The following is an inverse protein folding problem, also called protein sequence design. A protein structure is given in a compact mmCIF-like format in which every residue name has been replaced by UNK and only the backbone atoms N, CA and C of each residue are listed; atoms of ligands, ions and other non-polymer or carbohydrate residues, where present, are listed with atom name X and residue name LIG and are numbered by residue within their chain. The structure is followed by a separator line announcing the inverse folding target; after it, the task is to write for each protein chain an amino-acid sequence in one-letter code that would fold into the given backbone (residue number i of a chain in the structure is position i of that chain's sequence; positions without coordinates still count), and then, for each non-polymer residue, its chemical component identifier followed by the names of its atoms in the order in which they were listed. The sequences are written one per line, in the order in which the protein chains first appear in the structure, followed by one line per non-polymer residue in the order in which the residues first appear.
data_IF_479590599627
#
_entry.id   IF_479590599627
#
_cell.length_a   1.000
_cell.length_b   1.000
_cell.length_c   1.000
_cell.angle_alpha   90.00
_cell.angle_beta   90.00
_cell.angle_gamma   90.00
#
_symmetry.space_group_name_H-M   'P 1'
#
loop_
_entity.id
_entity.type
_entity.pdbx_description
1 polymer ?
#
# COMPACT_ATOMS: atom_id res chain seq x y z
N UNK A 1 17.51 -9.25 -49.68
CA UNK A 1 16.23 -8.68 -49.14
C UNK A 1 15.21 -9.92 -48.73
N UNK A 2 15.99 -11.25 -48.07
CA UNK A 2 14.83 -12.22 -47.72
C UNK A 2 15.13 -13.02 -46.41
N UNK A 3 15.98 -12.59 -45.38
CA UNK A 3 16.23 -12.66 -44.39
C UNK A 3 16.03 -11.62 -43.18
N UNK A 4 15.01 -10.28 -43.26
CA UNK A 4 14.71 -9.81 -42.55
C UNK A 4 13.14 -9.86 -42.43
N UNK A 5 12.85 -11.06 -43.06
CA UNK A 5 11.10 -11.22 -42.46
C UNK A 5 11.19 -12.68 -41.47
N UNK A 6 12.32 -12.88 -40.60
CA UNK A 6 11.73 -13.98 -39.68
C UNK A 6 12.20 -13.36 -38.37
N UNK A 7 12.00 -12.74 -37.97
CA UNK A 7 12.01 -12.19 -36.35
C UNK A 7 11.04 -10.67 -36.26
N UNK A 8 9.67 -11.42 -36.14
CA UNK A 8 8.36 -10.88 -35.65
C UNK A 8 7.50 -11.65 -35.75
N UNK A 9 6.97 -12.74 -35.65
CA UNK A 9 6.11 -13.63 -35.74
C UNK A 9 5.26 -13.06 -34.42
N UNK A 10 4.96 -12.01 -34.06
CA UNK A 10 3.86 -11.05 -32.60
C UNK A 10 2.42 -12.54 -32.60
N UNK A 11 2.62 -13.54 -32.40
CA UNK A 11 1.99 -14.53 -32.05
C UNK A 11 0.58 -13.18 -30.94
N UNK A 12 0.14 -12.94 -31.82
CA UNK A 12 -1.52 -12.29 -30.98
C UNK A 12 -1.49 -10.87 -30.59
N UNK A 13 -2.27 -10.02 -31.07
CA UNK A 13 -2.43 -8.70 -30.06
C UNK A 13 -3.59 -9.32 -28.94
N UNK A 14 -3.17 -8.71 -27.86
CA UNK A 14 -3.88 -9.37 -26.61
C UNK A 14 -5.47 -8.17 -26.83
N UNK A 15 -6.21 -9.54 -26.88
CA UNK A 15 -7.57 -8.99 -26.93
C UNK A 15 -8.06 -8.35 -25.74
N UNK A 16 -8.70 -7.28 -25.57
CA UNK A 16 -9.20 -6.29 -25.07
C UNK A 16 -8.66 -5.51 -24.20
N UNK A 17 -8.57 -3.93 -23.87
CA UNK A 17 -7.61 -3.25 -22.45
C UNK A 17 -8.09 -3.60 -20.95
N UNK A 18 -7.09 -3.88 -20.34
CA UNK A 18 -7.90 -4.01 -18.77
C UNK A 18 -8.56 -3.46 -18.15
N UNK A 19 -8.80 -1.83 -19.03
CA UNK A 19 -10.23 -1.11 -18.98
C UNK A 19 -11.24 -1.48 -18.99
N UNK A 20 -11.40 -2.38 -19.77
CA UNK A 20 -13.01 -3.38 -20.09
C UNK A 20 -13.08 -5.10 -19.39
N UNK A 21 -12.12 -5.17 -18.62
CA UNK A 21 -11.72 -6.21 -17.64
C UNK A 21 -12.28 -6.35 -16.03
N UNK A 22 -12.02 -4.98 -15.50
CA UNK A 22 -11.54 -4.85 -14.57
C UNK A 22 -12.46 -3.71 -13.76
N UNK A 23 -12.59 -3.52 -12.52
CA UNK A 23 -13.71 -2.85 -11.82
C UNK A 23 -12.66 -1.12 -11.47
N UNK A 24 -12.88 -0.29 -12.07
CA UNK A 24 -12.27 1.09 -11.43
C UNK A 24 -13.30 2.11 -10.97
N UNK A 25 -13.95 1.68 -10.53
CA UNK A 25 -15.14 2.10 -9.25
C UNK A 25 -15.01 2.05 -7.87
N UNK A 26 -13.85 1.80 -7.80
CA UNK A 26 -13.68 1.04 -6.57
C UNK A 26 -12.13 1.56 -5.81
N UNK A 27 -11.83 2.23 -4.53
CA UNK A 27 -10.60 2.15 -4.39
C UNK A 27 -9.82 1.22 -4.49
N UNK A 28 -8.52 0.66 -5.14
CA UNK A 28 -8.12 -0.35 -5.22
C UNK A 28 -7.22 -0.75 -3.99
N UNK A 29 -6.05 0.11 -3.88
CA UNK A 29 -5.05 0.22 -2.81
C UNK A 29 -5.51 1.91 -1.95
N UNK A 30 -5.92 2.04 -0.80
CA UNK A 30 -5.77 3.06 0.12
C UNK A 30 -4.35 3.30 0.50
N UNK A 31 -3.39 2.32 0.57
CA UNK A 31 -1.85 2.40 0.63
C UNK A 31 -0.98 2.01 -0.42
N UNK A 32 0.68 2.36 -0.87
CA UNK A 32 0.93 2.16 -1.82
C UNK A 32 2.02 0.84 -0.59
N UNK A 33 2.19 -0.68 -0.87
CA UNK A 33 2.54 -1.45 -0.27
C UNK A 33 3.96 -1.69 -0.53
N UNK A 34 5.04 -1.30 -1.64
CA UNK A 34 5.87 -1.02 -1.57
C UNK A 34 6.91 -0.35 -0.67
N UNK A 35 7.70 -0.63 -0.26
CA UNK A 35 8.73 0.30 0.98
C UNK A 35 9.42 1.11 -0.11
N UNK A 36 8.87 2.61 0.37
CA UNK A 36 9.51 3.85 -0.07
C UNK A 36 11.07 4.29 0.06
N UNK A 37 11.49 4.06 1.49
CA UNK A 37 12.76 3.77 1.69
C UNK A 37 13.99 3.38 0.51
N UNK A 38 13.43 2.17 0.70
CA UNK A 38 13.95 0.97 -0.61
C UNK A 38 13.70 1.42 -1.97
N UNK A 39 12.38 1.99 -2.49
CA UNK A 39 12.13 2.85 -3.77
C UNK A 39 13.17 3.86 -4.00
N UNK A 40 13.11 4.85 -2.83
CA UNK A 40 14.20 6.19 -2.96
C UNK A 40 15.09 5.94 -3.22
N UNK A 41 16.02 5.11 -2.50
CA UNK A 41 17.61 4.38 -2.34
C UNK A 41 17.97 4.06 -4.03
N UNK A 42 16.79 3.07 -4.37
CA UNK A 42 17.13 2.13 -5.64
C UNK A 42 16.76 3.25 -6.57
N UNK A 43 16.14 4.13 -6.79
CA UNK A 43 15.85 5.55 -7.94
C UNK A 43 16.89 6.60 -7.97
N UNK A 44 17.34 6.34 -6.22
CA UNK A 44 19.19 8.22 -6.60
C UNK A 44 18.22 8.56 -6.39
N UNK A 45 17.07 9.12 -6.06
CA UNK A 45 15.94 9.86 -6.18
C UNK A 45 17.42 11.12 -5.96
N UNK A 46 17.46 12.58 -7.05
CA UNK A 46 18.12 13.21 -6.45
C UNK A 46 16.99 15.24 -6.57
N UNK A 47 17.58 15.84 -5.97
CA UNK A 47 16.96 17.14 -6.15
C UNK A 47 17.16 17.58 -7.52
N UNK A 48 15.96 18.25 -7.75
CA UNK A 48 15.69 19.02 -9.33
C UNK A 48 15.70 17.50 -10.25
N UNK A 49 14.78 16.31 -9.47
CA UNK A 49 14.70 15.16 -10.88
C UNK A 49 13.11 15.32 -11.24
N UNK A 50 13.20 14.62 -12.34
CA UNK A 50 12.30 14.83 -12.77
C UNK A 50 11.03 13.08 -13.18
N UNK A 51 10.07 12.94 -12.66
CA UNK A 51 9.94 11.59 -12.29
C UNK A 51 8.48 11.09 -12.62
N UNK A 52 8.34 9.78 -12.73
CA UNK A 52 7.37 9.33 -13.54
C UNK A 52 6.47 7.89 -12.38
N UNK A 53 5.70 8.33 -12.16
CA UNK A 53 4.74 7.44 -10.47
C UNK A 53 3.63 6.98 -11.41
N UNK A 54 3.57 5.79 -10.90
CA UNK A 54 1.88 5.05 -11.16
C UNK A 54 1.52 5.26 -9.98
N UNK A 55 0.04 6.26 -9.87
CA UNK A 55 0.20 7.05 -8.78
C UNK A 55 -0.69 5.84 -7.41
N UNK A 56 -1.38 4.90 -7.94
CA UNK A 56 -1.82 4.08 -6.99
C UNK A 56 -2.49 4.73 -5.69
N UNK A 57 -2.34 4.54 -4.32
CA UNK A 57 -2.89 5.63 -3.42
C UNK A 57 -1.94 6.68 -3.16
N UNK A 58 -1.27 7.17 -3.81
CA UNK A 58 -0.15 8.40 -3.88
C UNK A 58 0.93 8.34 -2.78
N UNK A 59 1.29 7.85 -2.61
CA UNK A 59 2.46 7.27 -1.38
C UNK A 59 3.12 7.17 -1.50
N UNK A 60 3.55 6.75 -2.44
CA UNK A 60 5.64 6.82 -3.38
C UNK A 60 5.56 7.97 -4.12
N UNK A 61 4.40 8.40 -4.72
CA UNK A 61 4.44 9.82 -5.74
C UNK A 61 4.99 11.35 -4.04
N UNK A 62 4.01 10.84 -3.38
CA UNK A 62 4.37 11.94 -2.21
C UNK A 62 5.64 11.66 -1.17
N UNK A 63 6.11 10.52 -1.25
CA UNK A 63 7.64 10.34 -0.90
C UNK A 63 8.68 10.75 -2.02
N UNK A 64 8.45 10.34 -3.42
CA UNK A 64 9.48 11.23 -4.00
C UNK A 64 9.27 12.99 -3.89
N UNK A 65 8.55 13.45 -3.77
CA UNK A 65 8.27 15.03 -3.43
C UNK A 65 9.14 15.10 -2.06
N UNK A 66 9.22 14.66 -1.03
CA UNK A 66 10.02 14.89 0.20
C UNK A 66 11.75 15.06 -0.09
N UNK A 67 11.93 14.73 -1.72
CA UNK A 67 13.53 14.54 -2.28
C UNK A 67 14.04 15.81 -3.11
N UNK A 68 13.09 16.91 -2.89
CA UNK A 68 12.77 18.67 -3.86
C UNK A 68 13.34 17.97 -5.50
N UNK A 69 11.98 17.62 -5.64
CA UNK A 69 12.43 17.56 -7.22
C UNK A 69 11.78 18.06 -8.23
N UNK A 70 12.37 18.51 -9.17
CA UNK A 70 11.60 19.58 -10.25
C UNK A 70 10.12 19.19 -10.47
N UNK A 71 9.94 18.01 -10.52
CA UNK A 71 8.42 17.02 -10.74
C UNK A 71 8.00 15.96 -10.42
N UNK A 72 7.16 15.50 -10.28
CA UNK A 72 6.29 14.36 -10.47
C UNK A 72 5.57 14.11 -10.79
N UNK A 73 4.91 12.86 -11.89
CA UNK A 73 3.69 12.85 -12.66
C UNK A 73 3.61 11.48 -11.72
N UNK A 74 1.89 11.71 -11.47
CA UNK A 74 1.57 10.39 -10.87
C UNK A 74 0.37 10.46 -11.76
N UNK A 75 0.12 9.42 -12.45
CA UNK A 75 -0.51 8.84 -13.46
C UNK A 75 -1.39 7.48 -13.08
N UNK A 76 -2.32 7.03 -13.21
CA UNK A 76 -3.24 6.11 -12.82
C UNK A 76 -4.69 6.28 -13.81
N UNK A 77 -4.65 5.07 -14.23
CA UNK A 77 -5.64 4.69 -15.23
C UNK A 77 -6.52 4.38 -14.58
N UNK A 78 -6.87 4.52 -13.37
CA UNK A 78 -8.25 3.93 -12.07
C UNK A 78 -8.64 5.87 -11.83
N UNK A 79 -9.46 6.28 -12.39
CA UNK A 79 -10.09 7.79 -11.51
C UNK A 79 -10.24 7.94 -10.27
N UNK A 80 -10.44 6.86 -9.60
CA UNK A 80 -10.62 6.76 -8.12
C UNK A 80 -9.25 6.93 -7.21
N UNK A 81 -8.36 6.11 -8.08
CA UNK A 81 -6.97 5.99 -7.64
C UNK A 81 -6.32 7.60 -7.40
N UNK A 82 -6.91 8.22 -8.17
CA UNK A 82 -6.52 9.61 -8.66
C UNK A 82 -6.84 10.56 -7.86
N UNK A 83 -8.13 10.20 -7.37
CA UNK A 83 -9.27 10.56 -6.45
C UNK A 83 -8.64 10.47 -5.29
N UNK A 84 -7.60 9.69 -4.98
CA UNK A 84 -7.29 9.42 -3.53
C UNK A 84 -5.50 10.20 -3.58
N UNK A 85 -5.07 10.27 -4.32
CA UNK A 85 -4.13 10.83 -4.62
C UNK A 85 -4.13 12.20 -4.42
N UNK A 86 -5.10 13.16 -5.32
CA UNK A 86 -5.68 14.33 -4.56
C UNK A 86 -6.19 14.47 -3.49
N UNK A 87 -7.02 14.03 -2.87
CA UNK A 87 -7.32 13.93 -1.29
C UNK A 87 -5.75 14.14 -0.67
N UNK A 88 -5.24 13.08 -0.80
CA UNK A 88 -3.73 13.28 0.27
C UNK A 88 -3.33 14.53 -0.38
N UNK A 89 -3.11 14.97 -1.44
CA UNK A 89 -2.21 16.55 -1.51
C UNK A 89 -2.94 17.67 -1.11
N UNK A 90 -4.12 17.39 -1.47
CA UNK A 90 -4.96 18.25 -0.70
C UNK A 90 -5.19 18.60 1.01
N UNK A 91 -5.14 17.37 1.54
CA UNK A 91 -4.98 17.07 3.11
C UNK A 91 -3.61 17.82 3.54
N UNK A 92 -2.30 17.64 2.46
CA UNK A 92 -0.86 18.16 2.85
C UNK A 92 -0.35 19.52 2.97
N UNK A 93 -1.76 19.83 2.23
CA UNK A 93 -1.25 21.47 1.47
C UNK A 93 -2.35 22.02 2.25
N UNK A 94 -3.13 21.80 3.06
CA UNK A 94 -4.20 22.13 4.59
C UNK A 94 -4.42 21.88 5.57
N UNK A 95 -3.56 20.84 5.82
CA UNK A 95 -3.66 20.48 6.89
C UNK A 95 -2.71 20.83 7.47
N UNK A 96 -2.68 20.89 9.44
CA UNK A 96 -1.56 20.89 10.11
C UNK A 96 -1.18 18.72 10.13
N UNK A 97 0.45 18.90 10.34
CA UNK A 97 0.44 17.46 10.58
C UNK A 97 -0.24 16.60 11.32
N UNK A 98 -0.52 16.44 12.61
CA UNK A 98 -1.69 16.03 13.74
C UNK A 98 -3.17 16.15 12.56
N UNK A 99 -3.81 16.85 12.32
CA UNK A 99 -5.20 17.11 11.91
C UNK A 99 -4.81 15.94 10.12
N UNK A 100 -3.34 16.11 9.66
CA UNK A 100 -3.29 14.98 8.44
C UNK A 100 -3.05 13.62 8.96
N UNK A 101 -2.70 13.32 10.37
CA UNK A 101 -2.45 11.58 10.31
C UNK A 101 -3.94 11.35 11.11
N UNK A 102 -4.56 12.24 11.76
CA UNK A 102 -6.08 12.03 12.16
C UNK A 102 -7.24 11.53 11.12
N UNK A 103 -7.26 12.77 10.26
CA UNK A 103 -7.89 12.65 8.80
C UNK A 103 -7.57 11.13 7.87
N UNK A 104 -6.58 11.17 7.94
CA UNK A 104 -6.15 9.59 7.23
C UNK A 104 -6.05 8.57 7.77
N UNK A 105 -6.73 8.46 8.88
CA UNK A 105 -7.02 7.47 9.74
C UNK A 105 -5.90 6.61 10.52
N UNK A 106 -4.42 7.14 10.51
CA UNK A 106 -3.74 6.76 11.43
C UNK A 106 -3.41 7.06 12.77
N UNK A 107 -4.23 8.47 13.90
CA UNK A 107 -4.65 8.58 14.78
C UNK A 107 -6.36 8.66 14.97
N UNK A 108 -6.70 7.60 15.87
CA UNK A 108 -7.98 8.25 16.71
C UNK A 108 -8.52 9.14 16.48
N UNK A 109 -10.16 9.51 15.39
CA UNK A 109 -10.32 10.54 15.70
C UNK A 109 -12.41 10.58 14.90
N UNK A 110 -12.95 11.41 15.67
CA UNK A 110 -14.00 11.46 15.12
C UNK A 110 -14.69 12.81 14.80
N UNK A 111 -13.68 13.57 13.94
CA UNK A 111 -13.78 15.03 13.97
C UNK A 111 -13.47 15.05 11.97
N UNK A 112 -12.97 13.63 11.60
CA UNK A 112 -12.82 13.47 9.98
C UNK A 112 -13.65 14.00 8.74
N UNK A 113 -15.14 13.76 9.65
CA UNK A 113 -15.77 14.66 8.43
C UNK A 113 -15.94 16.22 8.79
N UNK A 114 -15.77 16.58 9.53
CA UNK A 114 -15.25 18.12 9.57
C UNK A 114 -14.26 18.50 9.00
N UNK A 115 -13.16 18.06 9.10
CA UNK A 115 -11.97 17.89 8.52
C UNK A 115 -12.11 18.07 7.30
N UNK A 116 -13.07 17.17 6.68
CA UNK A 116 -13.24 16.92 4.76
C UNK A 116 -13.83 18.17 4.47
N UNK A 117 -15.19 18.79 5.38
CA UNK A 117 -15.66 19.47 5.11
C UNK A 117 -14.93 20.72 4.85
N UNK A 118 -13.42 20.80 5.56
CA UNK A 118 -12.87 22.13 5.70
C UNK A 118 -11.94 22.08 4.26
N UNK A 119 -11.95 20.72 3.57
CA UNK A 119 -10.84 20.79 2.34
C UNK A 119 -11.50 20.48 1.14
N UNK A 120 -12.62 19.82 1.14
CA UNK A 120 -13.52 19.68 0.25
C UNK A 120 -13.23 20.51 -1.17
N UNK A 121 -13.59 21.87 -0.72
CA UNK A 121 -13.23 22.72 -1.43
C UNK A 121 -12.69 23.07 -2.68
N UNK A 122 -11.39 22.35 -2.40
CA UNK A 122 -9.85 22.57 -2.66
C UNK A 122 -10.05 21.27 -3.70
N UNK A 123 -10.63 20.65 -3.50
CA UNK A 123 -10.84 19.52 -4.61
C UNK A 123 -11.49 19.54 -6.25
N UNK A 124 -10.95 19.02 -6.79
CA UNK A 124 -11.45 18.57 -8.78
C UNK A 124 -12.88 18.33 -8.24
N UNK A 125 -14.15 18.83 -9.13
CA UNK A 125 -15.34 18.65 -9.32
C UNK A 125 -15.09 16.80 -8.84
N UNK A 126 -14.63 16.13 -9.82
CA UNK A 126 -14.77 14.62 -10.26
C UNK A 126 -13.77 13.73 -8.91
N UNK A 127 -13.15 14.62 -8.06
CA UNK A 127 -13.04 14.11 -6.93
C UNK A 127 -14.10 14.38 -5.65
N UNK A 128 -14.16 15.71 -5.34
CA UNK A 128 -15.57 15.74 -4.88
C UNK A 128 -16.43 15.03 -5.02
N UNK A 129 -16.93 14.69 -5.82
CA UNK A 129 -17.90 13.79 -6.74
C UNK A 129 -18.13 12.40 -6.26
N UNK A 130 -16.78 11.99 -5.45
CA UNK A 130 -16.30 10.59 -5.76
C UNK A 130 -16.31 10.70 -3.92
N UNK A 131 -15.76 11.54 -3.49
CA UNK A 131 -15.59 11.88 -1.69
C UNK A 131 -16.94 12.17 -1.00
N UNK A 132 -17.68 12.68 -1.82
CA UNK A 132 -19.08 13.25 -1.49
C UNK A 132 -20.39 11.62 -1.31
N UNK A 133 -20.18 11.01 -2.31
CA UNK A 133 -21.13 9.68 -2.58
C UNK A 133 -20.38 9.29 -1.23
N UNK A 134 -19.21 8.94 -1.01
CA UNK A 134 -18.67 7.97 0.04
C UNK A 134 -18.26 8.66 1.81
N UNK A 135 -19.35 9.08 2.40
CA UNK A 135 -19.07 9.44 3.62
C UNK A 135 -18.58 8.94 4.60
N UNK A 136 -18.97 7.79 4.13
CA UNK A 136 -18.15 6.12 5.30
C UNK A 136 -16.92 5.95 5.47
N UNK A 137 -15.98 6.26 4.12
CA UNK A 137 -14.79 6.28 3.77
C UNK A 137 -14.12 7.17 4.72
N UNK A 138 -14.59 8.75 4.59
CA UNK A 138 -14.23 9.88 5.32
C UNK A 138 -14.25 9.33 6.66
N UNK A 139 -15.52 9.18 7.38
CA UNK A 139 -15.46 8.55 8.73
C UNK A 139 -14.49 7.53 9.32
N UNK A 140 -13.99 6.33 8.30
CA UNK A 140 -13.34 5.18 9.01
C UNK A 140 -11.68 5.86 8.54
N UNK A 141 -11.25 6.65 7.92
CA UNK A 141 -9.88 6.58 7.84
C UNK A 141 -9.34 6.23 6.55
N UNK A 142 -9.48 7.38 5.52
CA UNK A 142 -8.49 6.94 4.15
C UNK A 142 -7.68 5.28 4.12
N UNK A 143 -6.95 5.61 5.13
CA UNK A 143 -5.78 4.45 5.03
C UNK A 143 -6.42 3.28 4.72
N UNK A 144 -7.74 2.78 5.51
CA UNK A 144 -8.44 2.03 5.69
C UNK A 144 -9.41 0.76 4.33
N UNK A 145 -9.90 1.83 3.54
CA UNK A 145 -10.51 1.82 2.74
C UNK A 145 -10.57 0.75 1.50
N UNK A 146 -9.36 0.80 1.24
CA UNK A 146 -9.14 0.14 -0.10
C UNK A 146 -9.30 -1.45 0.11
N UNK A 147 -9.78 -2.38 -1.43
CA UNK A 147 -9.35 -3.52 -1.41
C UNK A 147 -8.70 -4.35 -1.07
N UNK A 148 -7.57 -3.71 -0.47
CA UNK A 148 -6.40 -4.38 -0.57
C UNK A 148 -6.00 -4.65 1.03
N UNK A 149 -6.39 -3.34 1.61
CA UNK A 149 -6.74 -3.27 3.11
C UNK A 149 -7.67 -4.10 3.91
N UNK A 150 -8.90 -4.30 2.94
CA UNK A 150 -9.58 -5.00 3.72
C UNK A 150 -10.00 -6.40 3.19
N UNK A 151 -8.45 -6.79 2.43
CA UNK A 151 -8.11 -8.02 2.16
C UNK A 151 -6.92 -8.22 3.83
N UNK A 152 -6.48 -7.55 3.81
CA UNK A 152 -5.49 -7.30 5.33
C UNK A 152 -6.41 -7.59 6.17
N UNK A 153 -7.10 -6.63 6.91
CA UNK A 153 -8.87 -6.66 7.84
C UNK A 153 -9.14 -7.94 8.00
N UNK A 154 -9.60 -8.95 6.92
CA UNK A 154 -9.77 -10.40 7.19
C UNK A 154 -8.84 -11.45 7.18
N UNK A 155 -7.95 -11.16 6.88
CA UNK A 155 -6.10 -12.31 7.27
C UNK A 155 -6.33 -11.66 8.98
N UNK A 156 -6.31 -10.59 9.53
CA UNK A 156 -6.04 -10.20 10.65
C UNK A 156 -7.08 -10.60 11.58
N UNK A 157 -8.52 -10.34 11.35
CA UNK A 157 -9.43 -10.51 12.13
C UNK A 157 -9.69 -11.89 12.70
N UNK A 158 -9.69 -12.52 11.38
CA UNK A 158 -10.55 -14.11 11.03
C UNK A 158 -9.11 -15.15 10.98
N UNK A 159 -8.26 -14.94 10.47
CA UNK A 159 -7.33 -16.20 10.05
C UNK A 159 -5.99 -16.14 10.57
N UNK A 160 -5.30 -15.07 10.90
CA UNK A 160 -3.89 -14.96 11.88
C UNK A 160 -4.55 -15.45 13.15
N UNK A 161 -5.87 -15.13 14.03
CA UNK A 161 -5.97 -15.53 15.44
C UNK A 161 -6.04 -17.14 15.17
N UNK A 162 -6.43 -17.44 14.16
CA UNK A 162 -5.93 -19.37 14.25
C UNK A 162 -4.79 -19.67 14.19
N UNK A 163 -3.94 -18.99 13.70
CA UNK A 163 -2.51 -19.43 14.26
C UNK A 163 -1.71 -18.85 15.16
N UNK A 164 -1.23 -17.90 15.35
CA UNK A 164 -1.18 -16.99 16.63
C UNK A 164 -1.91 -15.74 17.38
N UNK A 165 -1.73 -16.24 18.79
CA UNK A 165 -2.01 -15.25 19.28
C UNK A 165 -1.88 -13.86 19.30
N UNK A 166 -2.88 -12.66 20.23
CA UNK A 166 -2.24 -11.11 19.81
C UNK A 166 -0.99 -11.13 20.67
N UNK A 167 -0.69 -11.88 21.62
CA UNK A 167 0.41 -11.45 22.12
C UNK A 167 1.58 -12.38 21.72
N UNK A 168 1.67 -13.38 21.00
CA UNK A 168 2.74 -13.54 19.90
C UNK A 168 2.75 -12.65 18.97
N UNK A 169 1.86 -11.86 18.48
CA UNK A 169 2.60 -11.15 17.28
C UNK A 169 2.67 -9.78 17.86
N UNK A 170 2.18 -9.32 19.42
CA UNK A 170 2.53 -8.27 19.63
C UNK A 170 4.56 -7.74 20.01
N UNK A 171 4.58 -9.83 20.20
CA UNK A 171 6.50 -9.62 20.70
C UNK A 171 7.00 -10.10 19.53
N UNK A 172 6.39 -10.39 18.02
CA UNK A 172 6.79 -10.55 17.22
C UNK A 172 7.31 -9.00 16.55
N UNK A 173 6.62 -8.05 16.95
CA UNK A 173 6.51 -6.74 16.50
C UNK A 173 7.66 -5.41 18.21
N UNK A 174 8.18 -6.57 18.69
CA UNK A 174 8.51 -6.09 20.14
C UNK A 174 10.44 -5.78 19.08
N UNK A 175 11.21 -4.80 20.00
CA UNK A 175 12.63 -5.13 19.46
C UNK A 175 13.19 -5.74 19.77
N UNK A 176 13.90 -6.65 18.71
CA UNK A 176 15.08 -7.23 18.79
C UNK A 176 15.75 -7.50 18.05
N UNK A 177 17.10 -7.99 17.75
CA UNK A 177 18.29 -8.18 17.27
C UNK A 177 17.86 -9.86 16.30
N UNK A 178 18.70 -10.07 15.33
CA UNK A 178 18.59 -10.25 14.36
C UNK A 178 18.91 -11.76 14.70
N UNK A 179 19.36 -12.58 15.59
CA UNK A 179 19.24 -13.60 15.97
C UNK A 179 18.27 -13.76 17.22
N UNK A 180 17.75 -12.95 17.51
CA UNK A 180 16.51 -12.92 18.26
C UNK A 180 15.23 -13.49 17.49
N UNK A 181 15.47 -12.75 16.43
CA UNK A 181 14.00 -12.39 15.41
C UNK A 181 13.87 -14.08 14.92
N UNK A 182 15.27 -14.01 14.09
CA UNK A 182 15.19 -16.03 13.98
C UNK A 182 14.98 -17.14 14.78
N UNK A 183 15.44 -16.41 16.37
CA UNK A 183 15.27 -17.79 17.52
C UNK A 183 13.67 -17.40 17.38
N UNK A 184 12.97 -16.61 17.48
CA UNK A 184 11.36 -16.27 17.79
C UNK A 184 10.84 -16.77 16.61
N UNK A 185 11.10 -16.64 15.64
CA UNK A 185 10.54 -17.18 14.27
C UNK A 185 10.40 -18.58 14.15
N UNK A 186 11.76 -19.86 14.53
CA UNK A 186 12.03 -21.04 14.83
C UNK A 186 11.52 -21.13 15.76
N UNK A 187 11.15 -21.03 16.61
CA UNK A 187 10.80 -21.56 18.11
C UNK A 187 9.01 -21.12 18.29
N UNK A 188 8.69 -20.05 17.64
CA UNK A 188 7.08 -19.81 18.71
C UNK A 188 6.23 -19.35 17.07
N UNK A 189 7.31 -18.70 16.04
CA UNK A 189 6.28 -18.41 14.76
C UNK A 189 5.93 -19.07 13.47
N UNK A 190 7.32 -19.67 13.24
CA UNK A 190 7.05 -20.75 12.10
C UNK A 190 6.29 -22.69 12.28
N UNK A 191 5.24 -22.08 13.08
CA UNK A 191 4.73 -23.31 13.31
C UNK A 191 3.95 -24.30 12.20
N UNK A 192 3.00 -25.65 12.55
CA UNK A 192 2.83 -26.64 11.31
C UNK A 192 1.06 -25.68 10.97
N UNK A 193 0.42 -24.68 11.64
CA UNK A 193 -0.77 -23.98 11.27
C UNK A 193 -0.03 -23.21 10.48
N UNK A 194 1.01 -22.61 10.96
CA UNK A 194 1.47 -21.27 9.86
C UNK A 194 1.44 -21.53 8.94
N UNK A 195 2.47 -22.76 8.62
CA UNK A 195 2.53 -23.11 7.35
C UNK A 195 1.52 -23.77 6.59
N UNK A 196 0.51 -24.20 7.05
CA UNK A 196 -0.41 -24.34 6.28
C UNK A 196 -1.25 -23.23 5.93
N UNK A 197 -1.56 -22.15 6.54
CA UNK A 197 -2.33 -21.13 6.37
C UNK A 197 -1.61 -20.24 5.24
N UNK A 198 -0.29 -20.77 4.87
CA UNK A 198 0.10 -20.04 3.36
C UNK A 198 -0.35 -20.95 2.53
N UNK A 199 0.04 -21.82 2.52
CA UNK A 199 -0.72 -22.66 1.26
C UNK A 199 -2.19 -22.97 0.98
N UNK A 200 -3.04 -22.00 2.24
CA UNK A 200 -4.39 -22.05 1.58
C UNK A 200 -4.68 -20.55 1.46
N UNK A 201 -4.54 -19.65 1.98
CA UNK A 201 -5.04 -18.30 2.29
C UNK A 201 -4.37 -17.71 1.62
N UNK A 202 -2.77 -17.89 0.68
CA UNK A 202 -2.30 -17.21 -0.27
C UNK A 202 -1.93 -17.88 -1.39
N UNK A 203 -3.14 -19.11 -1.64
CA UNK A 203 -3.03 -19.76 -3.03
C UNK A 203 -3.73 -18.45 -3.68
N UNK A 204 -3.33 -18.46 -5.06
CA UNK A 204 -4.06 -17.73 -6.20
C UNK A 204 -5.42 -17.81 -6.20
N UNK A 205 -6.16 -18.97 -5.99
CA UNK A 205 -7.59 -18.88 -6.23
C UNK A 205 -8.18 -17.57 -4.96
N UNK A 206 -7.61 -17.72 -3.92
CA UNK A 206 -7.78 -17.08 -2.42
C UNK A 206 -7.69 -15.73 -2.74
N UNK A 207 -6.54 -15.38 -3.22
CA UNK A 207 -5.68 -14.18 -3.05
C UNK A 207 -6.52 -13.51 -4.71
N UNK A 208 -7.38 -13.90 -5.78
CA UNK A 208 -7.78 -13.86 -6.47
C UNK A 208 -9.32 -13.27 -6.32
N UNK A 209 -9.81 -13.89 -5.46
CA UNK A 209 -11.61 -13.56 -5.16
C UNK A 209 -11.24 -12.71 -4.19
N UNK A 210 -10.32 -12.44 -2.72
CA UNK A 210 -10.46 -11.70 -1.99
C UNK A 210 -9.72 -10.33 -1.59
N UNK A 211 -8.56 -10.34 -2.62
CA UNK A 211 -7.21 -9.44 -2.52
C UNK A 211 -7.30 -8.54 -3.93
N UNK A 212 -7.04 -9.40 -4.94
CA UNK A 212 -6.32 -8.78 -6.21
C UNK A 212 -7.47 -8.91 -7.33
N UNK A 213 -7.65 -8.50 -8.29
CA UNK A 213 -8.20 -9.07 -9.42
C UNK A 213 -7.76 -10.31 -10.30
N UNK A 214 -8.17 -11.59 -10.39
CA UNK A 214 -7.64 -12.48 -11.01
C UNK A 214 -7.02 -12.25 -12.29
N UNK A 215 -7.18 -10.74 -12.95
CA UNK A 215 -6.34 -10.66 -13.90
C UNK A 215 -4.89 -10.60 -13.86
N UNK A 216 -4.67 -10.27 -12.55
CA UNK A 216 -2.82 -9.53 -12.49
C UNK A 216 -2.67 -10.85 -12.04
N UNK A 217 -3.13 -12.53 -11.95
CA UNK A 217 -2.26 -13.92 -12.10
C UNK A 217 -1.84 -14.28 -13.44
N UNK A 218 -2.64 -13.50 -14.47
CA UNK A 218 -2.51 -14.26 -15.55
C UNK A 218 -1.11 -14.80 -16.25
N UNK A 219 0.13 -13.55 -15.81
CA UNK A 219 1.14 -13.92 -16.01
C UNK A 219 2.32 -14.39 -15.48
N UNK A 220 1.34 -15.03 -13.96
CA UNK A 220 2.34 -15.39 -12.92
C UNK A 220 2.30 -17.15 -13.10
N UNK A 221 3.66 -17.27 -13.21
CA UNK A 221 4.27 -18.92 -13.34
C UNK A 221 5.03 -19.63 -12.56
N UNK A 222 5.04 -18.77 -10.89
CA UNK A 222 5.89 -19.39 -9.82
C UNK A 222 4.72 -19.77 -9.27
N UNK A 223 5.04 -20.75 -8.16
CA UNK A 223 3.84 -21.29 -6.96
C UNK A 223 3.99 -19.78 -6.09
N UNK A 224 3.07 -19.64 -6.03
CA UNK A 224 3.02 -17.65 -5.52
C UNK A 224 2.78 -18.27 -3.56
N UNK A 225 2.23 -19.39 -3.63
CA UNK A 225 2.02 -19.90 -2.09
C UNK A 225 3.98 -20.08 -1.32
N UNK A 226 4.50 -20.11 -2.09
CA UNK A 226 5.85 -20.54 -1.84
C UNK A 226 6.80 -19.63 -1.69
N UNK A 227 6.74 -18.58 -2.58
CA UNK A 227 7.08 -17.66 -3.17
C UNK A 227 6.83 -16.60 -2.00
N UNK A 228 5.72 -16.14 -1.53
CA UNK A 228 5.38 -15.29 -0.50
C UNK A 228 5.99 -15.80 0.68
N UNK A 229 5.69 -17.44 0.97
CA UNK A 229 6.55 -17.87 2.70
C UNK A 229 7.73 -17.68 2.78
N UNK A 230 8.10 -17.60 1.97
CA UNK A 230 9.84 -17.68 1.44
C UNK A 230 10.24 -15.76 1.91
N UNK A 231 9.43 -15.28 1.27
CA UNK A 231 9.56 -13.41 1.22
C UNK A 231 8.84 -13.47 2.98
N UNK A 232 8.14 -13.59 3.61
CA UNK A 232 7.63 -13.89 4.77
C UNK A 232 8.57 -14.44 5.79
N UNK A 233 9.34 -15.00 5.37
CA UNK A 233 10.51 -15.75 6.62
C UNK A 233 11.39 -14.75 5.92
N UNK A 234 11.54 -14.13 5.30
CA UNK A 234 12.93 -13.04 4.98
C UNK A 234 12.43 -12.43 6.09
N UNK A 235 11.19 -11.73 5.70
CA UNK A 235 10.78 -9.89 6.51
C UNK A 235 10.76 -10.50 8.01
N UNK A 236 10.42 -11.77 8.57
CA UNK A 236 10.51 -11.28 9.71
C UNK A 236 11.44 -12.03 11.03
N UNK A 237 12.49 -12.39 9.78
CA UNK A 237 13.92 -12.87 10.48
C UNK A 237 15.06 -11.79 9.98
N UNK A 238 15.56 -11.57 8.68
CA UNK A 238 16.40 -10.62 8.35
C UNK A 238 15.83 -9.06 8.46
N UNK A 239 15.02 -8.67 8.13
CA UNK A 239 14.71 -7.27 8.04
C UNK A 239 14.18 -7.06 9.92
N UNK A 240 14.29 -5.72 10.22
CA UNK A 240 13.72 -5.34 11.77
C UNK A 240 12.22 -5.24 11.36
N UNK A 241 11.55 -5.61 12.60
CA UNK A 241 10.19 -5.83 12.48
C UNK A 241 9.02 -5.19 13.22
N UNK A 242 10.42 -4.01 14.33
CA UNK A 242 9.83 -3.55 15.50
C UNK A 242 9.67 -1.36 14.36
N UNK A 243 10.68 -1.03 13.16
CA UNK A 243 10.23 -0.64 12.56
C UNK A 243 9.71 -0.67 11.65
N UNK A 244 8.72 -1.64 11.04
CA UNK A 244 8.27 -1.94 9.59
C UNK A 244 6.94 -1.99 9.47
N UNK A 245 6.36 -0.65 8.75
CA UNK A 245 5.29 0.16 9.33
C UNK A 245 4.37 -0.91 8.38
N UNK A 246 4.84 -1.33 7.22
CA UNK A 246 3.86 -2.79 6.52
C UNK A 246 3.39 -4.04 7.05
N UNK A 247 4.45 -3.97 7.89
CA UNK A 247 4.53 -5.44 8.70
C UNK A 247 3.24 -4.86 9.63
N UNK A 248 3.60 -4.01 10.72
CA UNK A 248 2.89 -3.58 11.68
C UNK A 248 1.54 -3.93 11.21
N UNK A 249 1.18 -2.93 10.07
CA UNK A 249 -0.62 -2.82 9.70
C UNK A 249 -0.93 -4.21 9.09
N UNK A 250 -0.49 -4.91 8.25
CA UNK A 250 -1.02 -6.39 8.26
C UNK A 250 -1.31 -6.71 9.23
N UNK A 251 -0.38 -6.76 10.47
CA UNK A 251 -0.59 -7.52 11.49
C UNK A 251 -1.62 -6.70 12.54
N UNK A 252 -1.80 -5.19 12.61
CA UNK A 252 -2.47 -5.08 13.98
C UNK A 252 -3.25 -3.60 13.44
N UNK A 253 -3.44 -3.92 11.87
CA UNK A 253 -4.77 -2.87 11.36
C UNK A 253 -4.37 -1.47 11.07
N UNK A 254 -3.22 -1.01 11.66
CA UNK A 254 -3.01 0.74 11.45
C UNK A 254 -1.45 0.56 11.45
N UNK A 255 -0.89 1.98 11.07
CA UNK A 255 0.69 2.11 11.76
C UNK A 255 0.70 3.07 13.04
N UNK A 256 1.20 2.50 13.80
CA UNK A 256 1.51 2.65 15.55
C UNK A 256 2.73 3.25 15.57
N UNK A 257 3.94 2.35 15.70
CA UNK A 257 4.95 2.34 15.75
C UNK A 257 5.70 3.09 14.70
N UNK A 258 5.98 2.64 13.28
CA UNK A 258 6.20 2.93 12.66
C UNK A 258 5.17 3.68 11.13
N UNK A 259 5.78 4.75 10.75
CA UNK A 259 4.72 5.15 9.50
C UNK A 259 5.90 4.83 8.25
N UNK A 260 5.06 5.04 7.38
CA UNK A 260 5.32 4.78 5.79
C UNK A 260 6.22 5.91 5.69
N UNK A 261 7.07 5.96 4.60
CA UNK A 261 7.84 7.22 4.46
C UNK A 261 7.05 8.53 4.03
N UNK A 262 6.35 8.96 3.65
CA UNK A 262 5.22 10.16 3.32
C UNK A 262 4.62 10.62 4.64
N UNK A 263 4.23 9.91 5.58
CA UNK A 263 3.55 10.27 7.00
C UNK A 263 4.68 10.60 7.61
N UNK A 264 5.91 10.18 7.70
CA UNK A 264 6.86 11.07 8.93
C UNK A 264 6.90 12.11 8.79
N UNK A 265 7.06 12.69 10.14
CA UNK A 265 7.16 14.23 10.30
C UNK A 265 8.27 14.60 9.56
N UNK A 266 9.43 14.30 9.60
CA UNK A 266 10.24 14.86 8.90
C UNK A 266 10.01 15.13 7.40
N UNK A 267 9.52 14.13 6.82
CA UNK A 267 8.86 14.65 5.44
C UNK A 267 8.36 15.63 4.80
N UNK A 268 7.49 15.89 6.27
CA UNK A 268 6.22 16.72 5.80
C UNK A 268 6.17 18.16 5.56
N UNK A 269 6.79 18.66 5.78
CA UNK A 269 7.49 19.90 5.19
C UNK A 269 7.50 19.93 3.67
N UNK A 270 8.94 19.64 3.38
CA UNK A 270 9.23 19.11 2.18
C UNK A 270 8.27 18.63 1.27
N UNK A 271 7.43 17.99 1.49
CA UNK A 271 6.46 17.04 0.72
C UNK A 271 5.20 18.43 0.85
N UNK A 272 5.00 18.96 1.49
CA UNK A 272 3.87 20.03 1.64
C UNK A 272 4.79 20.93 0.55
N UNK A 273 5.58 21.38 0.72
CA UNK A 273 6.29 22.34 -0.10
C UNK A 273 6.64 22.42 -1.46
N UNK A 274 6.61 21.13 -1.61
CA UNK A 274 6.80 20.39 -3.47
C UNK A 274 5.82 20.32 -4.32
N UNK A 275 4.47 20.10 -3.62
CA UNK A 275 3.12 19.87 -4.11
C UNK A 275 2.27 20.99 -5.35
N UNK A 276 3.59 22.20 -5.37
CA UNK A 276 2.90 23.29 -6.68
C UNK A 276 3.14 22.71 -8.33
#
# INVERSE_FOLDING_TARGET
MEERKKMLNIKESPTESIEKRARFDIVRYANCWEDADILLEALKVKEGGIYLSIASAGDNSLSLLAKNPSKVFAIDINPVQLACVELKKIAFLNLSYEELLKFLGVNDSNDRESIYSKISHNLSAEAKEFWDAHPKFIKRGIIHIGKFENYFRLFRNWILPLVHTRRTVNQLLDTHNEAERIEFYKNKWNTLPWRWLFRIFFSRRLMGRLGRDPEFFRYVETDVASCIFKRAEHALTVLPTDNNPYLEYILTGNFKKALPFYLRRENFDSIRNNLD
#
